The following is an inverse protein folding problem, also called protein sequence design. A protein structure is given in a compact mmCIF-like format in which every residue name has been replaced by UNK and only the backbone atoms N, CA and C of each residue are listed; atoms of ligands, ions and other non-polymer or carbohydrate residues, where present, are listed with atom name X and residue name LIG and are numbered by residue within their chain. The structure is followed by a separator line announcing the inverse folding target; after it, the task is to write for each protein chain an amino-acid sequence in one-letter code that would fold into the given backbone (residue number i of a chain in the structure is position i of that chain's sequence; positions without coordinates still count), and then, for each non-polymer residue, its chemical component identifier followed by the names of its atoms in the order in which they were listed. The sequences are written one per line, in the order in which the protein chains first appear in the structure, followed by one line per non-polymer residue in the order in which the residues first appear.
data_IF_811870917604
#
_entry.id   IF_811870917604
#
_cell.length_a   1.000
_cell.length_b   1.000
_cell.length_c   1.000
_cell.angle_alpha   90.00
_cell.angle_beta   90.00
_cell.angle_gamma   90.00
#
_symmetry.space_group_name_H-M   'P 1'
#
loop_
_entity.id
_entity.type
_entity.pdbx_description
1 polymer ?
#
# COMPACT_ATOMS: atom_id res chain seq x y z
N UNK A 1 -48.52 15.67 16.81
CA UNK A 1 -47.47 16.15 16.51
C UNK A 1 -46.43 15.88 17.00
N UNK A 2 -46.09 14.67 17.06
CA UNK A 2 -44.33 14.44 17.50
C UNK A 2 -44.00 13.65 16.27
N UNK A 3 -43.01 14.03 15.68
CA UNK A 3 -42.24 13.46 14.83
C UNK A 3 -40.99 12.56 15.58
N UNK A 4 -41.03 11.47 15.38
CA UNK A 4 -39.96 10.92 15.84
C UNK A 4 -38.94 11.10 15.03
N UNK A 5 -37.72 11.34 15.43
CA UNK A 5 -36.45 11.31 14.92
C UNK A 5 -35.91 10.50 14.89
N UNK A 6 -35.89 9.63 13.60
CA UNK A 6 -34.98 8.71 12.99
C UNK A 6 -33.69 9.06 13.24
N UNK A 7 -33.01 8.51 14.27
CA UNK A 7 -31.44 8.70 14.30
C UNK A 7 -31.33 7.50 12.78
N UNK A 8 -30.82 8.20 11.89
CA UNK A 8 -29.74 7.69 10.84
C UNK A 8 -28.37 7.48 11.37
N UNK A 9 -28.58 5.88 11.90
CA UNK A 9 -27.79 5.08 12.41
C UNK A 9 -26.25 5.05 11.21
N UNK A 10 -25.58 5.87 11.16
CA UNK A 10 -24.19 5.79 10.88
C UNK A 10 -23.76 5.34 11.28
N UNK A 11 -22.65 3.57 10.48
CA UNK A 11 -21.96 2.83 11.29
C UNK A 11 -20.39 4.03 11.95
N UNK A 12 -20.82 3.92 13.21
CA UNK A 12 -19.38 4.53 13.88
C UNK A 12 -18.30 3.83 13.37
N UNK A 13 -16.96 4.87 12.92
CA UNK A 13 -15.85 4.27 12.58
C UNK A 13 -15.41 3.79 13.95
N UNK A 14 -14.14 2.54 13.31
CA UNK A 14 -13.35 2.10 14.36
C UNK A 14 -11.94 3.00 14.58
N UNK A 15 -12.11 3.74 14.22
CA UNK A 15 -10.76 5.42 14.09
C UNK A 15 -11.19 6.30 15.15
N UNK A 16 -12.50 6.15 15.39
CA UNK A 16 -12.99 7.50 16.31
C UNK A 16 -12.29 7.30 17.68
N UNK A 17 -11.43 8.83 17.09
CA UNK A 17 -10.41 9.21 18.02
C UNK A 17 -8.89 8.62 18.19
N UNK A 18 -8.29 8.18 17.30
CA UNK A 18 -6.75 7.97 16.76
C UNK A 18 -5.95 9.50 16.63
N UNK A 19 -5.42 9.66 18.10
CA UNK A 19 -4.33 10.57 17.98
C UNK A 19 -3.39 10.15 17.28
N UNK A 20 -2.38 10.36 16.58
CA UNK A 20 -1.40 10.14 15.79
C UNK A 20 -0.66 9.85 17.47
N UNK A 21 0.07 8.84 17.11
CA UNK A 21 1.58 8.69 18.30
C UNK A 21 2.66 8.14 17.23
N UNK A 22 3.63 8.52 17.32
CA UNK A 22 4.96 7.49 16.85
C UNK A 22 5.47 6.86 18.04
N UNK A 23 5.33 5.83 18.38
CA UNK A 23 5.93 5.08 19.07
C UNK A 23 7.35 4.58 19.11
N UNK A 24 8.37 4.54 18.06
CA UNK A 24 9.67 4.84 17.76
C UNK A 24 9.90 4.59 16.13
N UNK A 25 11.69 5.46 15.50
CA UNK A 25 11.92 5.19 14.47
C UNK A 25 13.23 4.72 14.78
N UNK A 26 13.27 3.45 13.96
CA UNK A 26 14.56 3.17 13.69
C UNK A 26 15.33 3.43 12.55
N UNK A 27 16.54 3.96 11.72
CA UNK A 27 17.35 3.97 10.65
C UNK A 27 17.58 2.37 10.35
N UNK A 28 17.19 1.90 9.30
CA UNK A 28 17.37 0.31 8.82
C UNK A 28 19.20 0.61 8.35
N UNK A 29 20.20 -0.35 8.68
CA UNK A 29 20.76 -0.76 8.31
C UNK A 29 20.95 -1.23 6.83
N UNK A 30 22.19 -1.12 5.86
CA UNK A 30 21.71 -1.64 4.90
C UNK A 30 22.10 -2.85 4.97
N UNK A 31 20.95 -3.73 4.12
CA UNK A 31 21.24 -5.16 4.13
C UNK A 31 22.14 -5.56 3.05
N UNK A 32 23.41 -6.33 3.34
CA UNK A 32 24.11 -6.73 1.76
C UNK A 32 23.44 -6.69 0.75
N UNK A 33 23.69 -6.27 -0.38
CA UNK A 33 23.56 -6.28 -1.70
C UNK A 33 23.64 -7.66 -2.06
N UNK A 34 22.52 -8.57 -2.20
CA UNK A 34 22.29 -9.72 -3.08
C UNK A 34 23.06 -9.51 -4.49
N UNK A 35 24.24 -9.99 -4.54
CA UNK A 35 25.01 -10.09 -5.75
C UNK A 35 24.15 -10.74 -6.64
N UNK A 36 24.03 -10.60 -8.29
CA UNK A 36 23.55 -11.38 -9.49
C UNK A 36 23.69 -12.89 -9.10
N UNK A 37 24.13 -13.02 -8.30
CA UNK A 37 24.64 -14.67 -7.96
C UNK A 37 23.58 -15.84 -7.31
N UNK A 38 22.39 -15.35 -8.14
CA UNK A 38 21.30 -16.60 -7.64
C UNK A 38 21.78 -17.98 -8.03
N UNK A 39 22.73 -18.01 -7.13
CA UNK A 39 22.98 -19.79 -7.77
C UNK A 39 22.11 -20.78 -6.34
N UNK A 40 21.57 -20.02 -5.91
CA UNK A 40 20.42 -20.86 -4.67
C UNK A 40 18.88 -20.91 -5.63
N UNK A 41 18.98 -20.20 -6.52
CA UNK A 41 17.13 -20.14 -7.14
C UNK A 41 17.10 -20.56 -8.40
N UNK A 42 15.85 -21.36 -8.16
CA UNK A 42 15.86 -21.95 -10.04
C UNK A 42 14.52 -21.16 -10.63
N UNK A 43 14.98 -20.69 -11.57
CA UNK A 43 14.02 -20.17 -12.59
C UNK A 43 12.68 -20.72 -13.20
N UNK A 44 11.51 -20.72 -12.43
CA UNK A 44 10.29 -21.31 -12.88
C UNK A 44 9.92 -21.20 -14.07
N UNK A 45 9.96 -20.18 -14.35
CA UNK A 45 8.63 -19.52 -15.57
C UNK A 45 9.10 -17.89 -15.41
N UNK A 46 9.04 -16.84 -16.19
CA UNK A 46 9.05 -15.72 -16.32
C UNK A 46 8.00 -15.13 -17.63
N UNK A 47 6.95 -14.15 -17.11
CA UNK A 47 5.67 -13.81 -17.87
C UNK A 47 6.52 -12.54 -18.42
N UNK A 48 6.08 -11.51 -19.32
CA UNK A 48 6.30 -10.61 -19.71
C UNK A 48 4.48 -9.75 -19.29
N UNK A 49 4.87 -8.44 -18.53
CA UNK A 49 3.40 -7.72 -18.53
C UNK A 49 3.39 -6.65 -20.06
N UNK A 50 2.87 -6.56 -20.24
CA UNK A 50 2.22 -5.97 -21.65
C UNK A 50 0.67 -5.59 -22.47
N UNK A 51 0.33 -5.13 -22.92
CA UNK A 51 -0.81 -4.62 -23.40
C UNK A 51 -0.92 -4.16 -24.74
N UNK A 52 -1.34 -4.99 -25.81
CA UNK A 52 -1.52 -4.88 -27.22
C UNK A 52 0.04 -4.71 -27.47
N UNK A 53 0.78 -5.39 -27.24
CA UNK A 53 1.88 -5.02 -27.96
C UNK A 53 2.76 -3.80 -27.43
N UNK A 54 2.33 -3.66 -26.22
CA UNK A 54 3.14 -2.60 -26.05
C UNK A 54 3.65 -3.04 -23.97
N UNK A 55 4.97 -2.91 -23.60
CA UNK A 55 5.47 -3.16 -22.43
C UNK A 55 5.19 -2.23 -21.81
N UNK A 56 5.08 -2.47 -20.32
CA UNK A 56 4.34 -1.63 -19.27
C UNK A 56 5.17 -2.35 -18.26
N UNK A 57 6.01 -1.63 -17.08
CA UNK A 57 7.02 -1.86 -16.04
C UNK A 57 5.81 -2.60 -15.34
N UNK A 58 5.93 -3.92 -14.56
CA UNK A 58 5.22 -4.23 -13.43
C UNK A 58 5.66 -3.33 -12.11
N UNK A 59 4.74 -2.29 -11.19
CA UNK A 59 4.49 -1.62 -10.06
C UNK A 59 4.34 -2.32 -9.24
N UNK A 60 3.24 -3.16 -8.82
CA UNK A 60 2.87 -3.80 -7.64
C UNK A 60 2.68 -5.33 -7.84
N UNK A 61 2.75 -6.24 -7.10
CA UNK A 61 2.44 -7.99 -7.02
C UNK A 61 1.62 -8.09 -5.71
N UNK A 62 0.93 -9.12 -5.76
CA UNK A 62 -0.10 -9.32 -4.21
C UNK A 62 -0.68 -10.69 -5.17
N UNK A 63 -0.19 -12.03 -4.13
CA UNK A 63 -1.03 -13.59 -4.41
C UNK A 63 -2.51 -12.72 -3.72
N UNK A 64 -3.48 -13.88 -4.08
CA UNK A 64 -4.29 -14.37 -3.76
C UNK A 64 -3.95 -15.29 -2.36
N UNK A 65 -4.81 -14.31 -0.61
CA UNK A 65 -4.53 -15.13 0.51
C UNK A 65 -5.05 -16.18 0.90
N UNK A 66 -5.85 -16.57 0.47
CA UNK A 66 -7.02 -18.27 0.58
C UNK A 66 -5.97 -19.10 -0.02
N UNK A 67 -5.95 -20.42 0.51
CA UNK A 67 -5.81 -21.12 -0.15
C UNK A 67 -6.48 -21.72 -1.54
N UNK A 68 -7.29 -21.70 -1.89
CA UNK A 68 -7.71 -22.21 -2.87
C UNK A 68 -7.51 -21.54 -4.24
N UNK A 69 -7.32 -20.14 -4.21
CA UNK A 69 -6.96 -19.12 -4.79
C UNK A 69 -5.48 -18.88 -4.93
N UNK A 70 -4.65 -19.45 -3.71
CA UNK A 70 -3.31 -18.82 -3.87
C UNK A 70 -2.49 -19.03 -4.64
N UNK A 71 -2.75 -19.59 -5.85
CA UNK A 71 -1.59 -19.64 -7.46
C UNK A 71 -2.01 -18.28 -8.31
N UNK A 72 -2.59 -17.45 -7.79
CA UNK A 72 -3.57 -16.69 -8.58
C UNK A 72 -2.78 -14.91 -8.05
N UNK A 73 -1.95 -14.49 -9.21
CA UNK A 73 -1.07 -13.48 -8.38
C UNK A 73 -1.41 -11.93 -9.63
N UNK A 74 -1.71 -11.13 -8.86
CA UNK A 74 -2.13 -9.77 -9.33
C UNK A 74 -0.80 -9.00 -9.60
N UNK A 75 -0.50 -8.56 -10.64
CA UNK A 75 0.09 -7.91 -11.18
C UNK A 75 -0.53 -6.28 -11.65
N UNK A 76 0.21 -5.42 -11.37
CA UNK A 76 -0.48 -3.85 -11.57
C UNK A 76 1.25 -3.02 -12.20
N UNK A 77 0.64 -2.17 -13.27
CA UNK A 77 1.78 -1.55 -13.66
C UNK A 77 1.39 -0.07 -14.05
N UNK A 78 2.47 0.53 -14.85
CA UNK A 78 2.47 2.25 -15.28
C UNK A 78 1.60 2.71 -15.82
N UNK A 79 0.95 1.63 -16.68
CA UNK A 79 -0.14 2.36 -17.67
C UNK A 79 -1.85 1.77 -17.12
N UNK A 80 -1.72 1.48 -15.25
CA UNK A 80 -2.81 1.62 -14.93
C UNK A 80 -3.74 0.28 -15.48
N UNK A 81 -3.11 -0.93 -15.45
CA UNK A 81 -3.80 -2.18 -16.00
C UNK A 81 -3.68 -3.10 -14.22
N UNK A 82 -4.64 -3.98 -14.20
CA UNK A 82 -4.73 -4.80 -13.18
C UNK A 82 -4.82 -6.23 -13.85
N UNK A 83 -3.44 -6.92 -14.02
CA UNK A 83 -3.01 -8.25 -14.63
C UNK A 83 -3.71 -9.61 -13.69
N UNK A 84 -4.13 -10.60 -13.73
CA UNK A 84 -4.20 -11.92 -12.85
C UNK A 84 -3.54 -12.64 -13.54
N UNK A 85 -2.73 -13.70 -13.32
CA UNK A 85 -1.83 -14.38 -13.43
C UNK A 85 -1.92 -15.68 -12.63
N UNK A 86 -2.06 -16.90 -13.40
CA UNK A 86 -1.87 -18.07 -13.21
C UNK A 86 -0.78 -18.84 -12.21
N UNK A 87 -0.13 -18.95 -11.54
CA UNK A 87 1.46 -19.10 -11.33
C UNK A 87 1.54 -20.77 -11.32
N UNK A 88 0.47 -21.52 -11.60
CA UNK A 88 0.58 -23.08 -11.22
C UNK A 88 1.03 -23.58 -12.86
N UNK A 89 0.91 -22.72 -13.87
CA UNK A 89 1.65 -23.46 -14.84
C UNK A 89 3.23 -23.40 -14.99
N UNK A 90 3.59 -24.96 -16.01
CA UNK A 90 4.79 -24.57 -16.07
C UNK A 90 5.15 -24.94 -17.71
N UNK A 91 6.37 -23.64 -17.74
CA UNK A 91 6.47 -23.26 -18.92
C UNK A 91 7.88 -24.12 -19.37
N UNK A 92 7.76 -24.93 -20.78
CA UNK A 92 8.60 -25.32 -21.60
C UNK A 92 9.79 -24.10 -21.86
N UNK A 93 11.02 -24.46 -21.67
CA UNK A 93 12.25 -23.36 -21.90
C UNK A 93 12.47 -23.28 -23.33
N UNK A 94 11.59 -23.49 -24.15
CA UNK A 94 11.28 -22.71 -25.91
C UNK A 94 10.83 -21.59 -26.03
N UNK A 95 9.56 -21.66 -24.80
CA UNK A 95 8.79 -20.25 -25.00
C UNK A 95 9.22 -19.01 -24.48
N UNK A 96 8.87 -17.90 -25.03
CA UNK A 96 8.84 -16.91 -24.98
C UNK A 96 7.99 -16.28 -23.74
N UNK A 97 8.88 -15.21 -23.01
CA UNK A 97 8.25 -14.59 -21.75
C UNK A 97 6.83 -13.87 -21.78
N UNK A 98 6.19 -13.34 -23.47
CA UNK A 98 5.18 -13.14 -23.86
C UNK A 98 4.33 -14.30 -24.27
N UNK A 99 4.88 -15.32 -24.96
CA UNK A 99 3.83 -16.72 -24.85
C UNK A 99 3.47 -17.07 -23.64
N UNK A 100 4.47 -17.16 -22.54
CA UNK A 100 4.22 -18.25 -21.24
C UNK A 100 2.78 -16.65 -20.00
N UNK A 101 2.79 -14.93 -20.57
CA UNK A 101 2.47 -14.54 -20.58
C UNK A 101 0.76 -14.73 -20.80
N UNK A 102 0.79 -15.26 -21.70
CA UNK A 102 -0.45 -14.91 -22.36
C UNK A 102 -1.36 -16.56 -22.03
N UNK A 103 -0.31 -17.34 -22.20
CA UNK A 103 -0.90 -18.81 -21.44
C UNK A 103 -1.28 -18.83 -20.20
N UNK A 104 -0.95 -17.85 -19.15
CA UNK A 104 -0.51 -17.39 -17.25
C UNK A 104 -1.89 -16.69 -16.86
N UNK A 105 -2.22 -15.62 -17.87
CA UNK A 105 -2.96 -14.26 -18.24
C UNK A 105 -4.46 -15.22 -17.54
N UNK A 106 -4.82 -14.77 -16.88
CA UNK A 106 -6.43 -14.92 -16.24
C UNK A 106 -7.77 -14.29 -16.91
N UNK A 107 -7.34 -12.89 -16.63
CA UNK A 107 -7.67 -11.64 -17.29
C UNK A 107 -6.98 -10.72 -17.21
N UNK A 108 -7.20 -9.78 -17.60
CA UNK A 108 -6.92 -8.35 -17.46
C UNK A 108 -7.91 -7.30 -17.64
N UNK A 109 -7.88 -6.05 -17.24
CA UNK A 109 -8.54 -4.59 -17.17
C UNK A 109 -7.67 -3.57 -17.04
N UNK A 110 -8.44 -2.35 -17.60
CA UNK A 110 -7.70 -1.45 -17.07
C UNK A 110 -8.56 -0.46 -16.02
N UNK A 111 -7.70 -0.73 -14.63
CA UNK A 111 -8.15 -0.45 -13.42
C UNK A 111 -7.80 1.35 -12.87
N UNK A 112 -7.12 1.70 -14.04
CA UNK A 112 -6.81 3.24 -13.26
C UNK A 112 -6.40 4.22 -14.87
N UNK A 113 -6.26 5.38 -15.04
CA UNK A 113 -6.21 6.09 -16.28
C UNK A 113 -4.47 7.01 -15.94
N UNK A 114 -3.86 5.71 -14.76
CA UNK A 114 -2.75 6.21 -14.27
C UNK A 114 -1.86 5.35 -13.80
N UNK A 115 -0.90 5.32 -13.33
CA UNK A 115 0.01 4.18 -12.66
C UNK A 115 -0.58 3.71 -11.15
N UNK A 116 -0.69 2.18 -11.25
CA UNK A 116 -1.26 1.86 -10.08
C UNK A 116 0.45 1.16 -9.10
N UNK A 117 1.03 1.99 -7.78
CA UNK A 117 1.75 1.93 -7.18
C UNK A 117 1.06 0.72 -6.56
N UNK A 118 0.48 -0.06 -5.95
CA UNK A 118 0.38 -0.97 -5.03
C UNK A 118 -1.06 -1.74 -5.14
N UNK A 119 -1.48 -3.17 -4.81
CA UNK A 119 -2.48 -3.89 -5.13
C UNK A 119 -2.56 -4.89 -3.80
N UNK A 120 -3.71 -4.63 -3.21
CA UNK A 120 -3.95 -5.78 -2.49
C UNK A 120 -5.42 -6.48 -2.49
N UNK A 121 -5.47 -7.48 -1.97
CA UNK A 121 -6.71 -8.64 -1.98
C UNK A 121 -7.28 -8.66 -0.39
N UNK A 122 -8.23 -8.24 -0.68
CA UNK A 122 -9.18 -8.04 0.61
C UNK A 122 -10.68 -9.05 0.59
N UNK A 123 -11.55 -9.43 1.41
CA UNK A 123 -12.71 -9.68 1.49
C UNK A 123 -12.65 -10.83 1.06
N UNK A 124 -11.07 -12.09 1.20
CA UNK A 124 -11.34 -13.33 1.05
C UNK A 124 -10.82 -13.78 -0.49
N UNK A 125 -10.64 -12.49 -1.08
CA UNK A 125 -10.41 -12.74 -2.52
C UNK A 125 -11.25 -12.49 -3.13
N UNK A 126 -12.02 -11.70 -2.93
CA UNK A 126 -13.45 -11.38 -3.36
C UNK A 126 -13.54 -9.98 -4.28
N UNK A 127 -12.38 -9.19 -3.37
CA UNK A 127 -12.38 -8.15 -3.58
C UNK A 127 -10.47 -7.43 -3.80
N UNK A 128 -10.64 -6.69 -4.79
CA UNK A 128 -9.00 -6.31 -4.83
C UNK A 128 -8.61 -4.90 -4.85
N UNK A 129 -7.72 -3.87 -3.94
CA UNK A 129 -7.80 -2.74 -3.75
C UNK A 129 -6.42 -2.45 -4.73
N UNK A 130 -6.51 -1.54 -5.44
CA UNK A 130 -5.44 -0.64 -6.30
C UNK A 130 -5.62 0.83 -6.11
N UNK A 131 -4.11 0.94 -5.84
CA UNK A 131 -3.78 2.39 -5.09
C UNK A 131 -3.13 3.53 -6.38
N UNK A 132 -3.43 4.44 -6.74
CA UNK A 132 -2.87 4.87 -8.03
C UNK A 132 -2.21 5.97 -7.97
N UNK A 133 -1.64 6.65 -8.78
CA UNK A 133 -0.87 7.93 -9.53
C UNK A 133 -2.32 9.50 -9.51
N UNK A 134 -3.11 8.74 -9.91
CA UNK A 134 -4.90 9.62 -10.12
C UNK A 134 -5.25 10.00 -8.62
N UNK A 135 -4.42 9.54 -7.70
CA UNK A 135 -4.90 10.37 -6.34
C UNK A 135 -6.27 9.46 -5.41
N UNK A 136 -6.56 8.14 -6.28
CA UNK A 136 -7.43 7.64 -6.01
C UNK A 136 -7.01 5.83 -5.29
N UNK A 137 -7.84 5.14 -4.11
CA UNK A 137 -7.88 3.72 -4.70
C UNK A 137 -9.03 3.06 -5.12
N UNK A 138 -9.29 2.68 -6.01
CA UNK A 138 -10.26 1.61 -6.32
C UNK A 138 -10.47 0.32 -5.72
N UNK A 139 -11.73 -0.22 -5.53
CA UNK A 139 -12.24 -1.19 -5.05
C UNK A 139 -12.87 -1.92 -5.73
N UNK A 140 -12.07 -3.04 -6.22
CA UNK A 140 -12.65 -3.57 -7.36
C UNK A 140 -13.60 -5.39 -7.32
N UNK A 141 -14.47 -5.74 -7.69
CA UNK A 141 -15.00 -6.97 -7.97
C UNK A 141 -14.06 -7.97 -8.51
N UNK A 142 -13.28 -8.68 -7.95
CA UNK A 142 -12.37 -9.81 -8.67
C UNK A 142 -13.26 -10.41 -9.50
N UNK A 143 -14.37 -11.16 -9.30
CA UNK A 143 -15.01 -11.89 -10.63
C UNK A 143 -15.39 -11.09 -11.55
N UNK A 144 -16.36 -10.08 -11.19
CA UNK A 144 -16.87 -8.94 -12.29
C UNK A 144 -16.46 -8.11 -13.02
N UNK A 145 -15.08 -8.17 -12.26
CA UNK A 145 -14.41 -6.99 -13.10
C UNK A 145 -14.53 -5.55 -12.77
N UNK A 146 -15.20 -5.26 -11.98
CA UNK A 146 -16.13 -4.16 -12.22
C UNK A 146 -15.94 -3.27 -10.67
N UNK A 147 -15.90 -1.84 -10.81
CA UNK A 147 -14.98 -1.35 -9.90
C UNK A 147 -16.52 -1.11 -8.96
N UNK A 148 -16.60 -1.70 -7.59
CA UNK A 148 -17.61 -0.88 -6.80
C UNK A 148 -17.50 -0.33 -5.70
N UNK A 149 -16.52 0.85 -5.62
CA UNK A 149 -16.16 1.53 -5.03
C UNK A 149 -14.89 2.20 -5.27
N UNK A 150 -14.51 3.75 -4.50
CA UNK A 150 -13.44 4.12 -4.27
C UNK A 150 -13.43 4.67 -2.94
N UNK A 151 -11.96 4.91 -2.57
CA UNK A 151 -11.45 5.43 -1.46
C UNK A 151 -10.53 7.04 -1.90
N UNK A 152 -11.15 7.99 -1.69
CA UNK A 152 -10.75 9.58 -2.40
C UNK A 152 -10.80 10.37 -0.88
N UNK A 153 -9.64 11.11 -0.97
CA UNK A 153 -9.16 12.17 0.25
C UNK A 153 -7.23 12.58 0.04
N UNK A 154 -6.73 11.47 -0.69
CA UNK A 154 -5.32 11.97 -0.65
C UNK A 154 -5.11 13.23 -2.05
N UNK A 155 -4.56 13.84 -1.86
CA UNK A 155 -4.06 15.45 -2.70
C UNK A 155 -2.78 15.10 -3.74
N UNK A 156 -2.23 13.64 -3.39
CA UNK A 156 -0.94 13.57 -4.10
C UNK A 156 -1.37 11.69 -4.39
N UNK A 157 -0.33 11.07 -4.94
CA UNK A 157 -0.12 9.86 -5.89
C UNK A 157 -0.31 8.66 -4.51
N UNK A 158 -1.27 7.63 -4.36
CA UNK A 158 -0.77 6.69 -3.42
C UNK A 158 -0.18 6.00 -3.69
N UNK A 159 0.80 5.86 -3.01
CA UNK A 159 2.32 4.96 -3.17
C UNK A 159 1.57 3.28 -2.68
N UNK A 160 1.67 3.55 -1.67
CA UNK A 160 0.96 1.95 -0.84
C UNK A 160 0.00 1.60 -0.24
N UNK A 161 -0.96 1.12 0.24
CA UNK A 161 -2.02 0.25 0.51
C UNK A 161 -1.77 -1.04 1.33
N UNK A 162 -2.45 -1.11 2.39
CA UNK A 162 -2.66 -2.38 3.28
C UNK A 162 -3.94 -2.64 3.85
N UNK A 163 -4.38 -3.47 3.62
CA UNK A 163 -5.27 -3.96 4.92
C UNK A 163 -5.04 -4.18 6.20
N UNK A 164 -5.79 -4.26 7.29
CA UNK A 164 -5.91 -4.64 8.26
C UNK A 164 -5.50 -6.48 7.88
N UNK A 165 -4.59 -7.17 9.01
CA UNK A 165 -4.53 -8.37 8.72
C UNK A 165 -5.91 -9.28 9.34
N UNK A 166 -6.79 -8.90 10.36
CA UNK A 166 -7.93 -9.71 10.70
C UNK A 166 -9.20 -9.04 10.15
N UNK A 167 -9.50 -7.43 10.09
CA UNK A 167 -10.31 -7.10 9.50
C UNK A 167 -10.16 -6.61 8.07
N UNK A 168 -10.95 -7.09 7.23
CA UNK A 168 -11.02 -6.51 6.18
C UNK A 168 -11.70 -5.35 5.60
N UNK A 169 -12.44 -4.58 6.28
CA UNK A 169 -12.61 -3.49 6.28
C UNK A 169 -11.81 -1.84 6.51
N UNK A 170 -10.88 -2.77 7.24
CA UNK A 170 -9.97 -1.36 8.07
C UNK A 170 -8.68 -1.02 6.44
N UNK A 171 -8.25 -0.78 6.40
CA UNK A 171 -7.62 0.14 5.19
C UNK A 171 -6.53 1.31 5.55
N UNK A 172 -5.59 1.21 5.42
CA UNK A 172 -4.34 1.70 5.66
C UNK A 172 -3.70 2.22 4.55
N UNK A 173 -3.56 3.83 4.16
CA UNK A 173 -2.75 3.94 2.66
C UNK A 173 -1.64 5.29 2.94
N UNK A 174 -0.78 4.91 2.34
CA UNK A 174 0.85 6.30 2.04
C UNK A 174 0.56 6.75 0.70
N UNK A 175 0.97 8.14 0.77
CA UNK A 175 0.75 9.25 -0.68
C UNK A 175 1.75 10.26 -0.27
N UNK A 176 1.95 10.40 -1.72
CA UNK A 176 2.83 11.41 -2.49
C UNK A 176 2.34 12.97 -1.52
N UNK A 177 1.48 13.24 -1.10
CA UNK A 177 1.26 14.20 -0.29
C UNK A 177 1.86 14.70 1.13
N UNK A 178 2.15 12.99 1.67
CA UNK A 178 3.03 13.20 2.66
C UNK A 178 2.19 12.37 4.21
N UNK A 179 1.08 12.23 3.58
CA UNK A 179 0.09 11.33 4.74
C UNK A 179 0.18 10.19 4.72
N UNK A 180 -0.25 9.57 5.96
CA UNK A 180 -0.63 8.46 5.79
C UNK A 180 -2.23 8.03 5.91
N UNK A 181 -3.34 7.63 5.71
CA UNK A 181 -4.91 7.88 5.93
C UNK A 181 -5.44 6.49 6.44
N UNK A 182 -6.35 6.65 6.77
CA UNK A 182 -7.14 5.60 7.51
C UNK A 182 -8.48 5.40 6.63
N UNK A 183 -9.18 4.53 6.48
CA UNK A 183 -10.04 4.00 6.05
C UNK A 183 -10.58 2.92 6.48
N UNK A 184 -12.37 3.20 6.96
CA UNK A 184 -12.80 2.28 7.38
C UNK A 184 -14.55 2.30 6.07
N UNK A 185 -13.99 0.91 5.02
CA UNK A 185 -15.36 0.82 4.50
C UNK A 185 -16.42 0.77 4.36
N UNK A 186 -17.13 0.04 6.07
CA UNK A 186 -18.31 0.29 6.67
C UNK A 186 -18.72 2.01 6.85
N UNK A 187 -18.12 2.70 6.58
CA UNK A 187 -18.26 4.48 6.32
C UNK A 187 -18.85 4.74 5.51
N UNK A 188 -19.08 3.88 4.30
CA UNK A 188 -19.46 4.01 3.22
C UNK A 188 -20.72 4.91 2.77
N UNK A 189 -20.97 5.89 2.43
CA UNK A 189 -22.02 6.82 2.37
C UNK A 189 -22.29 6.26 0.97
N UNK A 190 -23.60 5.40 1.10
CA UNK A 190 -24.37 4.70 -0.40
C UNK A 190 -25.73 5.14 -0.32
N UNK A 191 -25.47 5.96 -1.79
CA UNK A 191 -26.17 6.37 -2.49
C UNK A 191 -26.32 5.69 -3.97
N UNK A 192 -27.15 4.55 -4.11
CA UNK A 192 -27.56 3.57 -4.79
C UNK A 192 -26.86 3.83 -6.32
N UNK A 193 -25.13 3.13 -6.00
CA UNK A 193 -24.15 3.02 -6.96
C UNK A 193 -23.03 2.79 -6.79
N UNK A 194 -21.92 2.92 -7.06
CA UNK A 194 -20.60 2.83 -6.53
C UNK A 194 -20.57 3.49 -5.13
N UNK A 195 -19.93 3.51 -4.24
CA UNK A 195 -19.57 3.79 -3.17
C UNK A 195 -18.49 4.88 -3.14
N UNK A 196 -18.36 5.78 -2.44
CA UNK A 196 -16.95 6.73 -2.21
C UNK A 196 -17.19 6.92 -0.45
N UNK A 197 -15.62 6.81 -0.51
CA UNK A 197 -15.18 6.68 1.07
C UNK A 197 -14.36 7.65 1.15
N UNK A 198 -14.62 8.63 1.81
CA UNK A 198 -13.48 9.73 2.75
C UNK A 198 -12.52 9.02 4.04
N UNK A 199 -11.25 9.41 4.09
CA UNK A 199 -10.29 8.90 4.90
C UNK A 199 -11.45 9.28 6.29
N UNK A 200 -11.05 8.29 7.18
CA UNK A 200 -11.69 8.86 8.44
C UNK A 200 -10.83 9.64 9.19
N UNK A 201 -9.62 9.44 9.05
CA UNK A 201 -8.42 10.42 9.89
C UNK A 201 -7.11 10.03 8.80
N UNK A 202 -5.88 10.94 8.81
CA UNK A 202 -4.55 11.08 8.12
C UNK A 202 -4.14 11.60 8.92
N UNK A 203 -2.74 10.99 9.39
CA UNK A 203 -1.48 11.11 9.80
C UNK A 203 -0.23 12.22 8.43
N UNK A 204 -0.85 13.44 9.03
CA UNK A 204 -0.07 14.42 7.93
C UNK A 204 1.52 14.90 8.13
N UNK A 205 2.62 15.15 7.84
CA UNK A 205 3.81 15.11 7.27
C UNK A 205 4.57 14.21 8.59
N UNK A 206 3.83 12.92 8.19
CA UNK A 206 4.68 11.36 8.79
C UNK A 206 6.32 11.56 8.63
N UNK A 207 6.77 11.90 7.71
CA UNK A 207 8.00 11.50 7.47
C UNK A 207 8.64 13.13 7.40
N UNK A 208 9.44 13.65 8.38
CA UNK A 208 10.16 15.51 7.65
C UNK A 208 11.49 15.00 7.39
N UNK A 209 11.68 15.64 6.93
CA UNK A 209 13.11 15.84 6.69
C UNK A 209 14.02 16.69 7.69
N UNK A 210 14.77 16.99 8.31
CA UNK A 210 15.81 17.54 9.62
C UNK A 210 16.69 18.64 8.60
N UNK A 211 16.37 18.43 7.47
CA UNK A 211 16.95 19.83 6.71
C UNK A 211 16.12 20.97 6.13
N UNK A 212 14.65 20.57 6.66
CA UNK A 212 13.88 21.72 6.39
C UNK A 212 13.92 23.00 6.89
N UNK A 213 15.45 23.40 7.40
CA UNK A 213 15.41 24.76 7.73
C UNK A 213 16.68 25.46 7.44
N UNK A 214 17.39 24.93 6.48
CA UNK A 214 18.48 25.14 6.05
C UNK A 214 18.23 25.56 4.33
N UNK A 215 17.16 25.73 3.67
CA UNK A 215 16.93 26.37 2.03
C UNK A 215 16.48 27.04 1.73
N UNK A 216 16.80 28.22 2.17
CA UNK A 216 16.55 29.52 1.18
C UNK A 216 16.24 29.22 0.17
N UNK A 217 15.20 28.84 -1.22
CA UNK A 217 15.24 29.02 -2.62
C UNK A 217 15.49 27.40 -2.72
N UNK A 218 15.36 26.13 -2.50
CA UNK A 218 15.58 25.31 -3.43
C UNK A 218 14.54 24.25 -3.06
N UNK A 219 14.28 23.38 -4.45
CA UNK A 219 13.27 22.26 -4.73
C UNK A 219 12.65 21.36 -3.29
N UNK A 220 10.94 21.57 -2.88
CA UNK A 220 10.82 21.19 -1.61
C UNK A 220 10.71 19.82 -1.42
N UNK A 221 11.62 19.08 -0.57
CA UNK A 221 12.17 17.78 0.03
C UNK A 221 10.99 17.04 -0.33
N UNK A 222 10.50 15.57 -0.52
CA UNK A 222 9.59 15.17 -1.28
C UNK A 222 8.66 14.44 0.02
N UNK A 223 7.79 14.90 0.88
CA UNK A 223 7.67 14.28 1.84
C UNK A 223 6.79 12.80 1.59
N UNK A 224 6.86 12.19 0.49
CA UNK A 224 5.97 11.14 0.14
C UNK A 224 5.82 9.46 1.33
N UNK A 225 5.21 9.47 1.79
CA UNK A 225 5.29 8.00 2.25
C UNK A 225 5.29 7.01 0.64
N UNK A 226 6.27 6.10 0.62
CA UNK A 226 6.31 5.80 -0.03
C UNK A 226 6.03 4.08 -0.19
N UNK A 227 5.75 3.56 1.75
CA UNK A 227 5.45 2.29 1.96
C UNK A 227 4.36 2.67 3.64
N UNK A 228 3.32 1.81 3.54
CA UNK A 228 2.44 1.57 5.07
C UNK A 228 2.58 0.43 4.84
N UNK A 229 2.17 -0.39 6.18
CA UNK A 229 2.16 -1.62 6.66
C UNK A 229 1.55 -1.88 7.88
N UNK A 230 0.27 -2.43 7.84
CA UNK A 230 -0.47 -2.43 8.87
C UNK A 230 0.37 -3.76 9.95
N UNK A 231 0.86 -4.38 10.95
CA UNK A 231 1.72 -5.33 11.50
C UNK A 231 0.54 -6.27 11.87
N UNK A 232 0.59 -7.52 12.11
CA UNK A 232 0.17 -8.25 12.74
C UNK A 232 -0.28 -8.64 13.70
N UNK A 233 0.29 -7.91 14.76
CA UNK A 233 -0.50 -7.34 16.05
C UNK A 233 -1.63 -7.08 16.52
N UNK A 234 -2.61 -6.27 15.13
CA UNK A 234 -3.76 -5.64 14.53
C UNK A 234 -3.56 -3.99 14.86
N UNK A 235 -3.04 -3.63 15.87
CA UNK A 235 -3.25 -2.17 16.43
C UNK A 235 -1.70 -1.47 16.38
N UNK A 236 -0.16 -1.51 15.88
CA UNK A 236 0.16 -1.09 14.62
C UNK A 236 0.88 -0.81 13.47
N UNK A 237 0.89 0.21 13.11
CA UNK A 237 1.31 0.62 11.96
C UNK A 237 2.98 0.93 11.65
N UNK A 238 3.61 0.48 10.62
CA UNK A 238 4.82 0.73 10.05
C UNK A 238 4.73 1.90 8.94
N UNK A 239 5.49 2.87 9.14
CA UNK A 239 5.37 3.63 7.58
C UNK A 239 6.88 3.96 7.10
N UNK A 240 6.89 4.29 5.97
CA UNK A 240 8.50 4.77 5.68
C UNK A 240 8.24 5.78 4.64
N UNK A 241 9.17 6.50 4.98
CA UNK A 241 9.00 7.91 3.62
C UNK A 241 10.58 7.87 2.99
N UNK A 242 10.49 8.69 2.00
CA UNK A 242 11.52 8.94 0.59
C UNK A 242 12.62 9.90 1.29
N UNK A 243 12.56 10.44 2.60
CA UNK A 243 13.56 11.88 3.29
C UNK A 243 14.23 11.00 4.11
N UNK A 244 13.84 10.70 4.78
CA UNK A 244 14.32 10.23 6.48
C UNK A 244 15.38 9.01 6.06
N UNK A 245 15.14 8.07 5.50
CA UNK A 245 15.52 6.60 5.78
C UNK A 245 14.75 5.61 6.67
N UNK A 246 14.09 6.38 7.39
CA UNK A 246 13.38 5.80 9.30
C UNK A 246 12.03 5.21 8.67
N UNK A 247 11.90 3.59 9.33
CA UNK A 247 10.67 2.89 9.64
C UNK A 247 10.13 3.93 10.78
N UNK A 248 8.99 4.27 11.04
CA UNK A 248 8.62 4.70 11.73
C UNK A 248 7.17 3.96 12.49
N UNK A 249 6.54 3.79 13.81
CA UNK A 249 5.72 2.84 14.02
C UNK A 249 4.82 4.00 14.82
N UNK A 250 3.52 3.59 14.63
CA UNK A 250 2.04 4.34 14.96
C UNK A 250 1.32 3.10 15.66
N UNK A 251 1.17 3.14 16.57
CA UNK A 251 -0.57 2.88 17.52
C UNK A 251 -1.78 4.03 17.39
N UNK A 252 -2.54 2.57 16.87
CA UNK A 252 -4.50 2.88 16.48
C UNK A 252 -5.50 2.57 18.00
N UNK A 253 -4.72 2.56 18.72
CA UNK A 253 -5.94 2.06 20.10
C UNK A 253 -5.74 3.72 20.33
N UNK A 254 -6.88 4.20 20.87
CA UNK A 254 -6.80 5.01 21.75
C UNK A 254 -6.61 5.06 22.75
N UNK A 255 -5.28 5.26 23.47
CA UNK A 255 -4.32 5.25 24.28
C UNK A 255 -4.69 6.54 25.58
N UNK A 256 -4.81 6.86 26.58
CA UNK A 256 -4.98 8.13 27.43
C UNK A 256 -3.07 8.25 28.17
N UNK A 257 -2.67 7.48 28.33
CA UNK A 257 -0.92 7.49 28.73
C UNK A 257 -0.37 7.32 27.61
N UNK A 258 1.42 8.38 28.05
CA UNK A 258 2.47 7.68 27.01
C UNK A 258 3.00 6.16 27.23
N UNK A 259 3.22 6.08 26.05
CA UNK A 259 4.10 5.20 25.22
C UNK A 259 5.51 5.45 26.11
N UNK A 260 6.32 5.08 26.87
CA UNK A 260 7.79 5.14 27.13
C UNK A 260 8.12 4.65 25.75
N UNK A 261 9.04 5.42 25.48
CA UNK A 261 9.85 5.34 23.88
C UNK A 261 10.91 4.31 24.62
N UNK A 262 11.10 3.30 23.92
CA UNK A 262 11.63 2.16 24.25
C UNK A 262 13.23 2.07 23.51
N UNK A 263 13.60 2.77 22.73
CA UNK A 263 14.49 2.99 21.65
C UNK A 263 15.68 4.35 22.17
N UNK A 264 16.77 4.28 22.11
CA UNK A 264 17.74 5.12 22.44
C UNK A 264 17.91 6.11 21.25
N UNK A 265 17.90 7.47 21.32
CA UNK A 265 17.98 8.85 20.21
C UNK A 265 18.95 8.39 19.37
N UNK A 266 18.37 8.20 18.11
CA UNK A 266 19.69 8.19 16.81
C UNK A 266 20.53 9.21 17.26
N UNK A 267 21.82 8.82 17.44
CA UNK A 267 23.19 9.88 17.54
C UNK A 267 23.06 10.56 16.40
N UNK A 268 22.87 12.04 16.23
CA UNK A 268 23.40 12.72 15.13
C UNK A 268 24.40 12.20 14.32
N UNK A 269 24.49 12.19 13.36
CA UNK A 269 25.57 11.89 13.01
C UNK A 269 26.56 12.82 12.46
N UNK A 270 27.71 12.68 12.51
CA UNK A 270 29.03 13.55 12.39
C UNK A 270 29.17 14.35 10.65
N UNK A 271 28.65 15.37 10.86
CA UNK A 271 29.02 15.79 9.05
C UNK A 271 30.03 15.02 8.32
N UNK A 272 29.43 14.10 7.21
CA UNK A 272 29.92 13.87 5.94
C UNK A 272 28.63 13.13 5.24
N UNK A 273 28.14 14.08 4.40
CA UNK A 273 26.63 13.64 2.96
C UNK A 273 26.94 12.28 3.28
N UNK A 274 25.65 11.27 3.52
CA UNK A 274 25.61 9.87 3.13
C UNK A 274 23.97 10.24 2.50
N UNK A 275 24.00 10.22 1.34
CA UNK A 275 22.82 9.94 0.20
C UNK A 275 22.28 9.18 1.40
N UNK A 276 20.71 9.94 1.32
CA UNK A 276 19.68 9.53 2.49
C UNK A 276 18.84 8.54 0.96
N UNK A 277 19.34 7.01 1.22
CA UNK A 277 18.33 6.53 0.14
C UNK A 277 17.04 6.43 0.88
N UNK A 278 15.80 6.01 0.37
CA UNK A 278 14.45 6.19 0.45
C UNK A 278 14.21 4.71 0.83
N UNK A 279 13.72 4.34 1.37
CA UNK A 279 12.89 2.66 1.94
C UNK A 279 11.98 2.83 0.88
N UNK A 280 11.31 1.74 -0.30
CA UNK A 280 10.28 1.73 -1.53
C UNK A 280 9.64 1.23 -0.98
N UNK A 281 9.65 -0.13 -0.15
CA UNK A 281 9.14 -1.28 0.47
C UNK A 281 8.83 -1.83 1.73
N UNK A 282 7.62 -1.53 2.92
CA UNK A 282 8.00 -2.86 3.72
C UNK A 282 6.92 -4.13 3.83
N UNK A 283 7.56 -4.88 3.92
CA UNK A 283 6.91 -6.41 4.28
C UNK A 283 7.09 -7.06 5.42
N UNK A 284 6.13 -7.92 6.12
CA UNK A 284 6.21 -8.78 7.22
C UNK A 284 6.38 -9.72 7.52
N UNK A 285 7.32 -10.56 7.84
CA UNK A 285 7.78 -12.36 8.03
C UNK A 285 6.84 -12.80 8.47
N UNK A 286 7.00 -13.88 8.82
CA UNK A 286 6.07 -14.67 10.04
C UNK A 286 6.19 -14.59 11.75
N UNK A 287 7.79 -14.01 11.65
CA UNK A 287 8.54 -14.09 13.03
C UNK A 287 7.97 -13.01 13.87
N UNK A 288 7.91 -11.49 12.61
CA UNK A 288 8.02 -10.73 13.38
C UNK A 288 8.32 -9.29 12.56
#
# INVERSE_FOLDING_TARGET
LYLSQMESCKPRSFFLDIRSRELNGFRVRKRPYLDNDSSGYSQIGAVAVEHGGDHSPPMALSFCKTGKSSHILAVTDENGYLSLYNTRLKFPSFLTYQENAEKAKVCEWVAHDNAIFDVCWIKEDTNILTASGDQSIKVWDAQEKKCVGSLMGHTGSVKSICSHPTNHDLIVSGSRDGSFAFWDMRCSKSSRGKFCISPVAAVQEAHISPHRKRVRRGKVASMSITSVLYLKDEVSIATAGAVDSVVKFWDTRNLKGPVIQACPHPELPTEKERRLHGISCLSQDLNG
#
